data_IF_080359055759
#
_entry.id   IF_080359055759
#
_cell.length_a   1.000
_cell.length_b   1.000
_cell.length_c   1.000
_cell.angle_alpha   90.00
_cell.angle_beta   90.00
_cell.angle_gamma   90.00
#
_symmetry.space_group_name_H-M   'P 1'
#
loop_
_entity.id
_entity.type
_entity.pdbx_description
1 polymer ?
#
# COMPACT_ATOMS: atom_id res chain seq x y z
N UNK A 1 15.73 58.89 -28.16
CA UNK A 1 15.24 57.81 -28.73
C UNK A 1 14.94 56.61 -27.75
N UNK A 2 14.29 56.68 -26.77
CA UNK A 2 14.68 55.69 -25.58
C UNK A 2 13.34 54.45 -25.53
N UNK A 3 13.62 53.28 -25.71
CA UNK A 3 12.86 52.25 -26.42
C UNK A 3 12.51 51.41 -24.79
N UNK A 4 11.30 51.83 -24.19
CA UNK A 4 10.95 50.94 -23.12
C UNK A 4 10.25 49.36 -23.61
N UNK A 5 11.04 48.70 -22.92
CA UNK A 5 10.89 47.54 -23.41
C UNK A 5 10.14 47.15 -21.76
N UNK A 6 8.85 46.70 -21.99
CA UNK A 6 7.90 46.38 -21.33
C UNK A 6 7.85 44.90 -20.98
N UNK A 7 8.56 44.32 -20.51
CA UNK A 7 8.53 43.02 -19.50
C UNK A 7 7.20 42.40 -18.99
N UNK A 8 6.52 42.01 -19.67
CA UNK A 8 4.99 41.27 -19.53
C UNK A 8 5.46 40.47 -18.33
N UNK A 9 5.11 40.54 -17.42
CA UNK A 9 5.56 39.33 -16.01
C UNK A 9 3.77 38.64 -16.20
N UNK A 10 4.08 37.41 -16.86
CA UNK A 10 2.75 36.00 -17.05
C UNK A 10 3.07 35.61 -15.55
N UNK A 11 1.94 36.52 -14.60
CA UNK A 11 2.49 35.25 -13.42
C UNK A 11 0.73 34.10 -13.51
N UNK A 12 2.31 33.33 -13.19
CA UNK A 12 1.52 31.69 -12.94
C UNK A 12 0.33 32.25 -11.77
N UNK A 13 -0.88 31.89 -12.22
CA UNK A 13 -2.13 31.72 -11.33
C UNK A 13 -1.49 30.21 -10.51
N UNK A 14 -1.10 30.15 -9.39
CA UNK A 14 -1.54 29.01 -8.52
C UNK A 14 -2.77 28.74 -8.53
N UNK A 15 -2.81 27.26 -8.24
CA UNK A 15 -4.12 26.13 -9.00
C UNK A 15 -4.42 26.10 -7.48
N UNK A 16 -5.37 27.26 -7.41
CA UNK A 16 -6.53 26.75 -5.69
C UNK A 16 -7.02 25.94 -5.35
N UNK A 17 -6.11 25.35 -4.39
CA UNK A 17 -6.48 24.06 -3.72
C UNK A 17 -7.97 23.72 -3.42
N UNK A 18 -8.76 23.58 -4.01
CA UNK A 18 -10.49 23.47 -3.42
C UNK A 18 -9.59 22.78 -2.18
N UNK A 19 -9.99 22.91 -1.03
CA UNK A 19 -10.32 22.19 -0.20
C UNK A 19 -11.83 22.16 -0.22
N UNK A 20 -12.15 20.67 -0.64
CA UNK A 20 -13.38 20.15 -0.81
C UNK A 20 -13.31 19.45 1.17
N UNK A 21 -14.22 20.81 1.53
CA UNK A 21 -15.02 20.00 2.55
C UNK A 21 -15.94 19.38 2.55
N UNK A 22 -15.42 17.84 2.83
CA UNK A 22 -16.33 16.69 2.29
C UNK A 22 -16.91 16.88 3.86
N UNK A 23 -18.04 17.31 4.15
CA UNK A 23 -19.18 16.60 5.26
C UNK A 23 -19.57 15.09 4.77
N UNK A 24 -18.42 14.40 5.49
CA UNK A 24 -18.50 12.95 5.80
C UNK A 24 -19.96 12.36 6.57
N UNK A 25 -20.74 12.11 5.72
CA UNK A 25 -21.98 12.20 7.18
C UNK A 25 -22.14 10.69 8.17
N UNK A 26 -22.27 11.12 8.83
CA UNK A 26 -22.10 9.80 9.72
C UNK A 26 -23.10 8.41 9.42
N UNK A 27 -22.45 7.53 9.41
CA UNK A 27 -22.62 6.37 8.39
C UNK A 27 -23.04 4.84 9.16
N UNK A 28 -23.71 4.89 9.62
CA UNK A 28 -23.99 3.40 10.26
C UNK A 28 -23.26 2.52 9.96
N UNK A 29 -22.88 1.91 11.15
CA UNK A 29 -22.10 0.31 10.24
C UNK A 29 -22.60 -0.51 9.39
N UNK A 30 -23.44 -0.66 9.90
CA UNK A 30 -24.36 -1.58 8.95
C UNK A 30 -24.63 -1.03 7.03
N UNK A 31 -24.85 -0.06 7.22
CA UNK A 31 -24.96 0.68 6.00
C UNK A 31 -23.47 0.85 4.98
N UNK A 32 -22.10 1.36 5.99
CA UNK A 32 -20.74 1.15 5.47
C UNK A 32 -20.68 -0.36 5.08
N UNK A 33 -20.80 -1.40 5.59
CA UNK A 33 -20.70 -2.98 5.32
C UNK A 33 -22.16 -2.97 3.87
N UNK A 34 -23.07 -2.32 3.84
CA UNK A 34 -23.29 -2.83 2.74
C UNK A 34 -23.06 -1.91 1.37
N UNK A 35 -22.46 -0.89 2.30
CA UNK A 35 -21.76 -0.17 0.54
C UNK A 35 -20.28 -0.95 0.29
N UNK A 36 -19.86 -1.62 1.22
CA UNK A 36 -18.62 -2.22 0.89
C UNK A 36 -18.77 -3.10 0.27
N UNK A 37 -19.84 -4.28 0.37
CA UNK A 37 -20.48 -5.13 -0.15
C UNK A 37 -21.08 -5.30 -1.39
N UNK A 38 -21.64 -3.86 -1.91
CA UNK A 38 -22.00 -3.46 -3.12
C UNK A 38 -20.97 -2.62 -4.18
N UNK A 39 -20.05 -2.15 -3.68
CA UNK A 39 -19.03 -2.12 -4.41
C UNK A 39 -17.52 -2.90 -4.33
N UNK A 40 -17.69 -4.17 -4.02
CA UNK A 40 -16.81 -5.05 -4.05
C UNK A 40 -16.03 -4.82 -5.21
N UNK A 41 -14.68 -4.72 -5.87
CA UNK A 41 -14.29 -4.67 -6.84
C UNK A 41 -14.24 -6.23 -7.67
N UNK A 42 -15.03 -6.44 -8.74
CA UNK A 42 -14.63 -7.54 -9.43
C UNK A 42 -12.95 -7.37 -9.92
N UNK A 43 -12.65 -8.49 -10.00
CA UNK A 43 -10.96 -8.96 -10.12
C UNK A 43 -10.90 -10.33 -10.39
N UNK A 44 -10.04 -10.87 -11.06
CA UNK A 44 -9.13 -12.04 -11.34
C UNK A 44 -7.70 -11.78 -10.53
N UNK A 45 -7.37 -10.67 -11.20
CA UNK A 45 -5.78 -10.36 -10.72
C UNK A 45 -5.90 -8.89 -10.58
N UNK A 46 -5.37 -8.30 -9.19
CA UNK A 46 -5.31 -6.92 -8.99
C UNK A 46 -3.28 -6.95 -8.33
N UNK A 47 -2.80 -5.71 -9.16
CA UNK A 47 -1.65 -5.16 -9.21
C UNK A 47 -1.86 -3.67 -8.64
N UNK A 48 -1.14 -3.98 -7.72
CA UNK A 48 -0.34 -2.66 -6.87
C UNK A 48 1.12 -2.22 -6.94
N UNK A 49 1.48 -1.74 -7.91
CA UNK A 49 2.96 -1.67 -8.60
C UNK A 49 3.69 -0.94 -7.37
N UNK A 50 2.99 0.46 -6.76
CA UNK A 50 3.89 0.95 -5.88
C UNK A 50 3.08 1.09 -4.47
N UNK A 51 3.51 0.84 -3.41
CA UNK A 51 2.92 1.14 -2.50
C UNK A 51 4.13 2.20 -1.55
N UNK A 52 3.79 2.91 -0.85
CA UNK A 52 5.05 3.55 0.28
C UNK A 52 3.98 2.80 1.37
N UNK A 53 5.10 2.45 2.42
CA UNK A 53 4.87 1.86 3.63
C UNK A 53 5.63 2.65 4.70
N UNK A 54 5.29 3.69 5.56
CA UNK A 54 5.71 4.17 6.01
C UNK A 54 5.80 3.91 7.98
N UNK A 55 6.41 3.86 8.83
CA UNK A 55 6.48 2.77 9.79
C UNK A 55 7.19 3.86 10.96
N UNK A 56 6.96 3.87 12.10
CA UNK A 56 7.92 4.74 13.13
C UNK A 56 8.38 3.53 14.39
N UNK A 57 9.50 3.47 14.45
CA UNK A 57 9.99 2.88 15.75
C UNK A 57 10.64 3.71 16.48
N UNK A 58 11.00 3.32 17.68
CA UNK A 58 11.61 3.62 18.57
C UNK A 58 12.71 4.79 18.22
N UNK A 59 13.53 4.27 17.15
CA UNK A 59 14.55 5.57 16.80
C UNK A 59 13.95 6.16 15.67
N UNK A 60 13.21 6.21 14.93
CA UNK A 60 12.62 7.33 13.82
C UNK A 60 11.44 6.69 13.35
N UNK A 61 11.49 7.76 12.15
CA UNK A 61 10.01 6.90 10.94
C UNK A 61 11.36 7.08 9.94
N UNK A 62 11.00 5.41 9.25
CA UNK A 62 11.69 4.99 8.35
C UNK A 62 10.38 4.48 7.21
N UNK A 63 11.01 4.43 6.13
CA UNK A 63 10.07 4.50 4.93
C UNK A 63 10.38 3.36 3.83
N UNK A 64 9.39 2.46 3.89
CA UNK A 64 9.77 1.26 2.55
C UNK A 64 9.43 1.30 1.62
N UNK A 65 9.16 0.87 0.29
CA UNK A 65 8.17 0.69 -0.98
C UNK A 65 7.99 -1.09 -1.19
N UNK A 66 6.48 -1.46 -1.63
CA UNK A 66 5.99 -2.19 -1.81
C UNK A 66 5.02 -2.49 -2.84
N UNK A 67 5.22 -3.79 -3.45
CA UNK A 67 4.37 -4.34 -4.68
C UNK A 67 3.82 -5.26 -4.03
N UNK A 68 2.38 -5.28 -4.64
CA UNK A 68 0.97 -6.73 -3.98
C UNK A 68 0.36 -6.81 -5.35
N UNK A 69 0.89 -8.33 -5.17
CA UNK A 69 0.00 -8.98 -6.48
C UNK A 69 -0.84 -9.94 -5.71
N UNK A 70 -2.24 -9.39 -6.26
CA UNK A 70 -3.30 -10.71 -5.87
C UNK A 70 -4.05 -11.60 -6.48
N UNK A 71 -4.22 -12.62 -6.67
CA UNK A 71 -4.75 -13.36 -8.10
C UNK A 71 -5.85 -14.04 -6.83
N UNK A 72 -7.50 -13.95 -7.22
CA UNK A 72 -8.52 -14.30 -6.77
C UNK A 72 -7.86 -15.66 -6.70
N UNK A 73 -8.36 -16.27 -5.30
CA UNK A 73 -8.71 -18.02 -4.94
C UNK A 73 -7.27 -18.87 -5.33
N UNK A 74 -6.07 -18.01 -5.26
CA UNK A 74 -4.80 -18.53 -5.65
C UNK A 74 -3.52 -18.01 -4.84
N UNK A 75 -3.11 -17.18 -5.18
CA UNK A 75 -1.82 -16.05 -4.17
C UNK A 75 -1.95 -14.72 -3.74
N UNK A 76 -1.43 -14.33 -2.65
CA UNK A 76 -1.25 -13.11 -2.15
C UNK A 76 0.43 -12.80 -2.24
N UNK A 77 1.10 -12.14 -3.06
CA UNK A 77 2.25 -12.08 -3.40
C UNK A 77 2.72 -10.45 -3.07
N UNK A 78 3.92 -10.02 -1.86
CA UNK A 78 4.35 -8.91 -1.62
C UNK A 78 5.66 -8.85 -1.62
N UNK A 79 5.95 -7.77 -2.36
CA UNK A 79 8.06 -7.81 -2.40
C UNK A 79 7.93 -6.16 -1.92
N UNK A 80 8.56 -6.38 -0.97
CA UNK A 80 9.15 -5.11 -0.14
C UNK A 80 10.75 -4.90 -0.48
N UNK A 81 10.59 -3.49 -0.99
CA UNK A 81 12.29 -2.54 -1.32
C UNK A 81 12.20 -1.42 -0.21
N UNK A 82 13.95 -1.40 0.22
CA UNK A 82 14.19 -0.22 0.67
C UNK A 82 14.28 0.56 -0.21
N UNK A 83 14.81 1.79 0.05
CA UNK A 83 14.75 2.98 -0.64
C UNK A 83 15.67 3.06 -1.72
N UNK A 84 16.12 3.27 -2.96
CA UNK A 84 16.95 2.74 -4.06
C UNK A 84 16.82 1.33 -4.86
N UNK A 85 15.68 0.71 -4.73
CA UNK A 85 15.46 -0.54 -4.99
C UNK A 85 15.74 -1.85 -4.06
N UNK A 86 16.77 -1.62 -3.01
CA UNK A 86 17.21 -2.41 -2.46
C UNK A 86 15.99 -3.63 -2.25
N UNK A 87 15.98 -5.22 -2.45
CA UNK A 87 15.27 -5.78 -2.07
C UNK A 87 14.97 -6.60 -0.18
N UNK A 88 14.35 -6.00 0.19
CA UNK A 88 14.02 -6.19 1.71
C UNK A 88 13.16 -8.04 2.12
N UNK A 89 12.53 -8.23 1.68
CA UNK A 89 11.51 -9.32 1.76
C UNK A 89 10.53 -9.50 0.81
N UNK A 90 10.38 -10.50 0.87
CA UNK A 90 9.15 -10.94 -0.55
C UNK A 90 8.39 -11.86 0.41
N UNK A 91 7.12 -11.77 0.08
CA UNK A 91 6.27 -12.53 0.82
C UNK A 91 5.11 -13.45 0.17
N UNK A 92 5.19 -14.48 -0.16
CA UNK A 92 3.73 -15.41 -0.65
C UNK A 92 3.04 -16.08 0.03
N UNK A 93 1.66 -15.64 0.07
CA UNK A 93 0.92 -16.72 0.67
C UNK A 93 -0.28 -17.50 -0.58
N UNK A 94 -0.44 -18.59 -0.16
CA UNK A 94 -1.15 -19.13 -0.45
C UNK A 94 -2.32 -19.86 0.60
N UNK A 95 -3.10 -20.49 -0.51
CA UNK A 95 -4.37 -21.11 0.52
C UNK A 95 -3.90 -21.90 1.65
N UNK A 96 -3.25 -22.83 1.40
CA UNK A 96 -2.66 -23.64 2.68
C UNK A 96 -0.89 -23.18 3.58
N UNK A 97 -0.05 -22.17 2.95
CA UNK A 97 1.17 -21.68 3.34
C UNK A 97 1.15 -20.28 3.27
N UNK A 98 2.33 -19.96 4.09
CA UNK A 98 2.94 -18.87 4.06
C UNK A 98 4.93 -19.03 3.91
N UNK A 99 5.12 -18.50 2.31
CA UNK A 99 6.28 -18.48 2.40
C UNK A 99 7.24 -17.12 2.08
N UNK A 100 8.02 -16.84 3.20
CA UNK A 100 8.53 -15.91 3.79
C UNK A 100 10.06 -15.79 2.98
N UNK A 101 10.87 -14.48 2.27
CA UNK A 101 12.38 -14.61 1.93
C UNK A 101 12.59 -13.13 2.40
N UNK A 102 13.28 -13.49 3.48
CA UNK A 102 14.47 -12.32 3.71
C UNK A 102 15.23 -11.95 3.24
N UNK A 103 15.39 -11.38 1.94
CA UNK A 103 16.30 -10.70 0.85
C UNK A 103 17.90 -10.37 1.34
N UNK A 104 17.88 -9.40 2.18
CA UNK A 104 18.45 -9.02 3.34
C UNK A 104 19.86 -10.02 3.55
N UNK A 105 19.20 -10.93 4.73
CA UNK A 105 19.83 -11.67 5.44
C UNK A 105 20.22 -13.04 4.97
N UNK A 106 19.79 -13.21 3.78
CA UNK A 106 19.62 -14.53 3.17
C UNK A 106 19.01 -15.79 4.29
N UNK A 107 17.52 -15.33 4.39
CA UNK A 107 16.95 -16.78 5.23
C UNK A 107 15.72 -16.79 4.36
N UNK A 108 15.24 -17.42 5.07
CA UNK A 108 13.65 -18.18 4.27
C UNK A 108 12.96 -18.83 5.35
N UNK A 109 11.78 -18.99 5.24
CA UNK A 109 10.85 -20.13 6.26
C UNK A 109 9.67 -20.17 5.36
N UNK A 110 9.20 -21.41 5.72
CA UNK A 110 7.97 -21.49 5.29
C UNK A 110 7.06 -22.36 6.45
N UNK A 111 5.60 -21.53 5.98
CA UNK A 111 4.84 -22.33 7.70
C UNK A 111 3.40 -22.58 7.00
N UNK A 112 2.53 -22.84 8.21
CA UNK A 112 1.20 -22.68 7.53
C UNK A 112 0.47 -21.95 8.53
N UNK A 113 -1.11 -21.38 8.46
CA UNK A 113 -1.78 -20.76 8.98
C UNK A 113 -1.62 -20.90 10.43
N UNK A 114 -1.52 -22.05 10.92
CA UNK A 114 -1.65 -22.33 12.45
C UNK A 114 -0.33 -21.56 13.15
N UNK A 115 0.71 -22.19 12.28
CA UNK A 115 1.90 -21.71 13.19
C UNK A 115 2.22 -20.14 13.51
N UNK A 116 1.37 -19.21 12.50
CA UNK A 116 1.67 -17.99 12.41
C UNK A 116 0.50 -17.71 13.64
N UNK A 117 -0.60 -18.33 14.15
CA UNK A 117 -1.53 -18.13 15.01
C UNK A 117 -0.88 -18.22 16.34
N UNK A 118 -0.15 -19.32 16.58
CA UNK A 118 0.16 -20.18 17.53
C UNK A 118 1.89 -18.99 17.97
N UNK A 119 2.14 -18.58 17.11
CA UNK A 119 3.12 -17.44 17.25
C UNK A 119 3.02 -15.98 17.99
N UNK A 120 2.07 -15.46 16.70
CA UNK A 120 1.99 -13.96 16.39
C UNK A 120 0.11 -13.96 17.24
N UNK A 121 -0.13 -14.93 17.80
CA UNK A 121 -1.86 -14.61 18.23
C UNK A 121 -3.04 -13.69 16.39
N UNK A 122 -2.50 -13.43 15.63
CA UNK A 122 -3.04 -13.40 14.45
C UNK A 122 -4.15 -14.42 13.84
N UNK A 123 -5.01 -14.32 13.56
CA UNK A 123 -5.81 -15.26 12.52
C UNK A 123 -5.80 -15.04 11.06
N UNK A 124 -4.82 -15.34 10.56
CA UNK A 124 -5.03 -14.96 9.41
C UNK A 124 -5.77 -16.14 8.34
N UNK A 125 -6.91 -15.88 7.25
CA UNK A 125 -7.36 -16.54 6.67
C UNK A 125 -7.22 -16.18 5.02
N UNK A 126 -7.17 -17.17 3.95
CA UNK A 126 -7.08 -16.60 2.90
C UNK A 126 -8.33 -16.85 2.05
#
# INVERSE_FOLDING_TARGET
>A
MLIIVVVSIVSCRSAKQIAVKKNIPSITEGRLLKNIENNELEYSTLFAKKMDISYKDGKGSNSLKASLKIKRDSFIQANVTAPLGIGVARILLTKDSIKFVDTYHKKFFVADYDYFYDKFDVRVSF
#
